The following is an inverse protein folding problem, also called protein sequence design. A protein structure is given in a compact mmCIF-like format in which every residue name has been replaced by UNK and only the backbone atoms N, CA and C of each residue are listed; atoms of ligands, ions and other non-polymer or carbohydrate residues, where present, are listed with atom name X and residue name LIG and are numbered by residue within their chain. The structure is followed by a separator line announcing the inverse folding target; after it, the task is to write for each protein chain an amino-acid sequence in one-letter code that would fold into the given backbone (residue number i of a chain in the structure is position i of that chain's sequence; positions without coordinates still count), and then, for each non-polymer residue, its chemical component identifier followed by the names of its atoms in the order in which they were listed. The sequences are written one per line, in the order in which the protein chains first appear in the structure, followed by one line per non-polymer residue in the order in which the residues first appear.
data_IF_293429968923
#
_entry.id   IF_293429968923
#
_cell.length_a   1.000
_cell.length_b   1.000
_cell.length_c   1.000
_cell.angle_alpha   90.00
_cell.angle_beta   90.00
_cell.angle_gamma   90.00
#
_symmetry.space_group_name_H-M   'P 1'
#
loop_
_entity.id
_entity.type
_entity.pdbx_description
1 polymer ?
#
# COMPACT_ATOMS: atom_id res chain seq x y z
N UNK A 1 15.61 -13.72 14.55
CA UNK A 1 14.08 -13.08 14.93
C UNK A 1 13.19 -13.57 13.59
N UNK A 2 11.93 -14.25 13.76
CA UNK A 2 11.25 -15.02 12.66
C UNK A 2 9.93 -14.05 12.95
N UNK A 3 8.89 -13.84 11.78
CA UNK A 3 8.17 -13.29 11.42
C UNK A 3 7.29 -13.84 10.35
N UNK A 4 6.34 -14.23 10.20
CA UNK A 4 4.98 -15.63 9.61
C UNK A 4 6.04 -16.37 8.96
N UNK A 5 6.62 -17.20 9.92
CA UNK A 5 7.36 -18.06 9.53
C UNK A 5 9.10 -17.80 8.89
N UNK A 6 9.24 -16.48 8.70
CA UNK A 6 10.23 -15.94 7.68
C UNK A 6 11.13 -15.13 8.43
N UNK A 7 12.49 -16.15 8.28
CA UNK A 7 13.61 -15.86 9.41
C UNK A 7 14.02 -14.03 8.64
N UNK A 8 14.25 -12.69 9.58
CA UNK A 8 14.22 -11.73 9.00
C UNK A 8 15.52 -11.25 8.62
N UNK A 9 16.59 -11.78 9.08
CA UNK A 9 17.74 -11.40 8.92
C UNK A 9 18.27 -12.46 7.34
N UNK A 10 18.11 -13.67 7.44
CA UNK A 10 18.28 -14.40 6.51
C UNK A 10 17.00 -14.36 5.15
N UNK A 11 16.03 -13.80 5.15
CA UNK A 11 15.19 -13.67 4.28
C UNK A 11 14.95 -12.56 4.01
N UNK A 12 15.23 -11.04 3.72
CA UNK A 12 14.52 -9.81 4.46
C UNK A 12 13.37 -9.59 2.92
N UNK A 13 13.88 -9.69 1.61
CA UNK A 13 12.85 -9.62 0.61
C UNK A 13 11.66 -10.44 0.70
N UNK A 14 11.47 -11.74 0.83
CA UNK A 14 10.86 -12.48 1.33
C UNK A 14 9.40 -11.79 1.94
N UNK A 15 10.29 -11.53 3.45
CA UNK A 15 9.70 -11.20 4.36
C UNK A 15 8.80 -9.99 3.97
N UNK A 16 9.53 -8.92 3.51
CA UNK A 16 8.81 -7.40 3.11
C UNK A 16 7.80 -7.51 1.75
N UNK A 17 7.91 -8.63 1.24
CA UNK A 17 6.76 -9.03 0.12
C UNK A 17 5.35 -9.52 0.61
N UNK A 18 5.41 -10.00 2.20
CA UNK A 18 4.75 -10.50 2.62
C UNK A 18 4.05 -9.57 3.84
N UNK A 19 4.61 -8.41 4.08
CA UNK A 19 3.90 -7.45 4.96
C UNK A 19 4.06 -6.23 4.74
N UNK A 20 3.40 -5.09 5.17
CA UNK A 20 2.56 -4.27 5.19
C UNK A 20 3.51 -3.31 6.36
N UNK A 21 4.11 -2.03 5.74
CA UNK A 21 4.81 -1.37 6.94
C UNK A 21 4.09 -0.16 7.38
N UNK A 22 3.44 0.51 8.08
CA UNK A 22 3.04 1.74 8.16
C UNK A 22 3.37 2.79 9.06
N UNK A 23 4.73 3.60 8.92
CA UNK A 23 5.77 4.47 9.48
C UNK A 23 4.75 5.38 10.02
N UNK A 24 5.69 6.16 11.54
CA UNK A 24 4.47 7.07 12.32
C UNK A 24 4.58 8.32 11.40
N UNK A 25 6.13 8.89 10.04
CA UNK A 25 6.03 10.02 9.39
C UNK A 25 6.42 9.22 8.02
N UNK A 26 5.55 9.43 7.31
CA UNK A 26 5.54 9.40 5.75
C UNK A 26 4.33 9.90 5.33
N UNK A 27 5.35 10.92 4.00
CA UNK A 27 4.40 11.53 3.02
C UNK A 27 4.14 10.41 1.81
N UNK A 28 3.31 10.56 1.20
CA UNK A 28 2.84 10.12 -0.27
C UNK A 28 3.64 10.87 -1.20
N UNK A 29 3.97 10.56 -2.04
CA UNK A 29 4.26 11.45 -3.03
C UNK A 29 3.22 12.42 -3.79
N UNK A 30 4.07 13.54 -3.40
CA UNK A 30 2.91 15.16 -3.76
C UNK A 30 2.35 15.29 -5.01
N UNK A 31 2.78 14.37 -6.20
CA UNK A 31 2.20 14.28 -7.51
C UNK A 31 1.28 13.23 -7.78
N UNK A 32 1.19 12.41 -6.79
CA UNK A 32 0.06 11.55 -7.23
C UNK A 32 -0.94 11.87 -6.40
N UNK A 33 -2.59 11.40 -6.68
CA UNK A 33 -3.72 11.60 -5.70
C UNK A 33 -3.66 10.33 -4.89
N UNK A 34 -4.52 10.29 -3.85
CA UNK A 34 -4.78 8.47 -3.05
C UNK A 34 -4.75 7.61 -4.23
N UNK A 35 -6.20 7.62 -5.20
CA UNK A 35 -6.10 7.01 -5.78
C UNK A 35 -4.93 6.55 -7.00
N UNK A 36 -4.10 7.39 -7.59
CA UNK A 36 -3.22 6.74 -8.10
C UNK A 36 -1.77 6.29 -7.46
N UNK A 37 -1.83 7.07 -5.84
CA UNK A 37 -0.73 6.38 -4.92
C UNK A 37 -1.13 4.74 -4.31
N UNK A 38 -2.20 4.78 -4.57
CA UNK A 38 -2.69 3.18 -3.86
C UNK A 38 -3.05 1.97 -5.06
N UNK A 39 -3.43 2.92 -6.69
CA UNK A 39 -2.96 1.78 -7.69
C UNK A 39 -1.47 1.43 -7.77
N UNK A 40 -0.82 2.24 -7.71
CA UNK A 40 1.02 2.15 -7.94
C UNK A 40 1.55 1.31 -7.21
N UNK A 41 0.86 1.22 -5.83
CA UNK A 41 1.63 0.37 -4.53
C UNK A 41 0.61 -0.89 -5.33
N UNK A 42 -0.42 -0.94 -5.70
CA UNK A 42 -0.89 -2.24 -6.18
C UNK A 42 -0.67 -2.68 -7.27
N UNK A 43 0.19 -2.08 -8.27
CA UNK A 43 0.97 -2.34 -9.45
C UNK A 43 1.88 -2.68 -8.95
N UNK A 44 2.86 -2.39 -8.20
CA UNK A 44 4.12 -3.12 -7.68
C UNK A 44 4.03 -4.56 -6.92
N UNK A 45 3.22 -4.52 -6.32
CA UNK A 45 3.04 -5.77 -5.59
C UNK A 45 2.22 -6.70 -6.17
N UNK A 46 2.16 -6.22 -7.68
CA UNK A 46 1.83 -7.80 -8.59
C UNK A 46 -0.25 -7.99 -7.92
N UNK A 47 -0.61 -7.03 -7.66
CA UNK A 47 -2.16 -7.52 -6.97
C UNK A 47 -2.96 -7.56 -8.56
N UNK A 48 -4.04 -8.01 -8.01
CA UNK A 48 -5.29 -8.58 -9.49
C UNK A 48 -6.84 -7.63 -8.99
N UNK A 49 -7.43 -7.46 -9.94
CA UNK A 49 -8.35 -6.24 -8.97
C UNK A 49 -8.14 -4.89 -8.82
N UNK A 50 -7.48 -4.36 -9.06
CA UNK A 50 -6.63 -3.05 -8.31
C UNK A 50 -7.38 -1.98 -8.58
N UNK A 51 -8.28 -1.93 -9.61
CA UNK A 51 -9.27 -0.40 -9.04
C UNK A 51 -10.55 -1.05 -8.37
N UNK A 52 -10.88 -2.35 -8.44
CA UNK A 52 -11.70 -2.69 -7.39
C UNK A 52 -11.23 -2.75 -5.52
N UNK A 53 -10.12 -2.87 -5.54
CA UNK A 53 -9.35 -2.60 -4.14
C UNK A 53 -9.33 -1.58 -4.15
N UNK A 54 -8.68 -0.73 -4.69
CA UNK A 54 -8.85 1.06 -4.51
C UNK A 54 -10.12 1.37 -4.03
N UNK A 55 -11.05 0.99 -5.17
CA UNK A 55 -12.35 1.99 -4.75
C UNK A 55 -12.84 1.54 -3.04
N UNK A 56 -12.34 -0.06 -3.07
CA UNK A 56 -12.99 -0.10 -1.24
C UNK A 56 -12.12 0.48 -0.39
N UNK A 57 -11.34 0.63 -0.62
CA UNK A 57 -10.28 1.02 0.71
C UNK A 57 -10.37 2.30 0.50
N UNK A 58 -10.81 3.10 -0.02
CA UNK A 58 -11.16 4.12 -0.43
C UNK A 58 -12.29 4.72 0.49
N UNK A 59 -13.15 3.92 -0.16
CA UNK A 59 -14.34 3.86 1.11
C UNK A 59 -14.52 3.20 2.40
N UNK A 60 -13.91 2.33 2.76
CA UNK A 60 -13.51 1.96 4.08
C UNK A 60 -12.32 3.03 4.96
N UNK A 61 -12.16 3.98 4.50
CA UNK A 61 -11.00 5.04 5.00
C UNK A 61 -12.12 5.98 5.19
N UNK A 62 -13.23 6.19 4.59
CA UNK A 62 -14.07 7.84 4.20
C UNK A 62 -13.16 8.62 3.38
N UNK A 63 -12.51 7.94 2.54
CA UNK A 63 -11.20 9.47 1.69
C UNK A 63 -11.92 9.48 -0.21
N UNK A 64 -13.35 8.95 0.17
CA UNK A 64 -13.86 9.02 -1.35
C UNK A 64 -14.43 10.63 -1.44
N UNK A 65 -13.82 11.17 -0.74
CA UNK A 65 -14.53 12.78 -0.97
C UNK A 65 -12.57 13.05 -1.63
N UNK A 66 -11.80 12.95 -1.11
CA UNK A 66 -10.08 13.02 -1.55
C UNK A 66 -9.94 12.57 -2.62
N UNK A 67 -10.44 11.26 -3.04
CA UNK A 67 -9.59 10.38 -3.92
C UNK A 67 -9.05 11.36 -4.93
N UNK A 68 -9.71 12.10 -5.39
CA UNK A 68 -8.95 13.01 -6.61
C UNK A 68 -8.01 13.97 -6.49
N UNK A 69 -7.70 14.59 -5.19
CA UNK A 69 -7.36 15.51 -4.77
C UNK A 69 -5.34 15.11 -4.42
N UNK A 70 -4.30 16.23 -4.64
CA UNK A 70 -3.29 15.82 -4.16
C UNK A 70 -2.92 15.24 -2.76
N UNK A 71 -1.98 13.91 -2.69
CA UNK A 71 -1.32 14.43 -1.46
C UNK A 71 -0.63 15.40 -1.06
#
# INVERSE_FOLDING_TARGET
VEVLGINAARNPQKLKANIGIVPESESPPSFLTPSEFLQFVGKLRGLKEIEKKVEYWLDWFGMQEKRDTMC
#
